data_IF_187527312647
#
_entry.id   IF_187527312647
#
_cell.length_a   1.000
_cell.length_b   1.000
_cell.length_c   1.000
_cell.angle_alpha   90.00
_cell.angle_beta   90.00
_cell.angle_gamma   90.00
#
_symmetry.space_group_name_H-M   'P 1'
#
loop_
_entity.id
_entity.type
_entity.pdbx_description
1 polymer ?
#
# COMPACT_ATOMS: atom_id res chain seq x y z
N UNK A 1 -7.75 -3.83 15.28
CA UNK A 1 -5.95 -3.82 14.46
C UNK A 1 -5.65 -4.97 14.17
N UNK A 2 -5.32 -5.16 12.74
CA UNK A 2 -4.94 -6.28 11.87
C UNK A 2 -3.19 -6.07 11.77
N UNK A 3 -2.40 -7.08 11.62
CA UNK A 3 -1.17 -6.80 11.21
C UNK A 3 -1.29 -7.71 9.66
N UNK A 4 -0.63 -6.57 8.93
CA UNK A 4 -0.52 -6.54 7.57
C UNK A 4 1.04 -7.16 6.91
N UNK A 5 1.34 -8.21 6.26
CA UNK A 5 2.77 -8.27 5.46
C UNK A 5 3.05 -7.90 4.82
N UNK A 6 3.84 -7.18 4.40
CA UNK A 6 4.44 -6.40 3.31
C UNK A 6 5.78 -7.05 2.72
N UNK A 7 5.95 -6.72 1.42
CA UNK A 7 7.21 -6.61 1.06
C UNK A 7 7.97 -5.12 1.17
N UNK A 8 9.29 -5.49 1.47
CA UNK A 8 10.04 -3.76 1.75
C UNK A 8 9.71 -2.91 0.37
N UNK A 9 9.35 -2.88 -1.05
CA UNK A 9 8.89 -2.47 -1.90
C UNK A 9 7.68 -1.72 -1.42
N UNK A 10 6.87 -2.77 -1.31
CA UNK A 10 5.46 -2.05 -1.38
C UNK A 10 5.29 -1.35 0.12
N UNK A 11 6.28 -1.73 1.30
CA UNK A 11 6.27 -1.15 2.30
C UNK A 11 6.59 0.36 2.34
N UNK A 12 7.73 0.34 1.41
CA UNK A 12 8.05 2.20 0.70
C UNK A 12 7.06 2.84 0.26
N UNK A 13 6.39 2.12 -1.35
CA UNK A 13 5.45 2.68 -1.47
C UNK A 13 4.45 3.27 -0.85
N UNK A 14 3.91 2.48 0.23
CA UNK A 14 2.61 2.45 1.06
C UNK A 14 3.21 3.60 1.73
N UNK A 15 4.48 4.32 2.05
CA UNK A 15 5.13 4.90 3.20
C UNK A 15 4.78 6.59 2.18
N UNK A 16 5.37 6.28 0.70
CA UNK A 16 5.29 7.44 0.12
C UNK A 16 4.00 7.77 -0.14
N UNK A 17 2.54 6.94 -0.25
CA UNK A 17 1.68 6.82 -0.87
C UNK A 17 0.20 7.95 0.35
N UNK A 18 0.92 7.53 2.04
CA UNK A 18 0.25 8.36 3.33
C UNK A 18 0.46 9.41 3.27
N UNK A 19 2.21 9.71 2.70
CA UNK A 19 2.96 11.27 3.04
C UNK A 19 2.60 11.63 4.56
N UNK A 20 2.45 10.49 5.66
CA UNK A 20 2.46 11.05 7.05
C UNK A 20 1.00 10.98 7.33
N UNK A 21 -0.18 11.16 6.78
CA UNK A 21 -1.35 11.05 6.71
C UNK A 21 -2.13 10.11 8.21
N UNK A 22 -1.38 8.36 7.69
CA UNK A 22 -1.83 7.23 8.65
C UNK A 22 -0.45 6.92 9.64
N UNK A 23 -1.08 6.80 10.82
CA UNK A 23 -0.48 6.09 11.67
C UNK A 23 0.05 4.35 11.15
N UNK A 24 0.78 4.01 10.94
CA UNK A 24 1.01 2.82 11.20
C UNK A 24 2.25 1.85 11.70
N UNK A 25 2.26 1.73 12.87
CA UNK A 25 2.98 0.82 13.83
C UNK A 25 3.41 -0.43 12.90
N UNK A 26 5.14 -0.52 13.08
CA UNK A 26 5.52 -1.36 12.40
C UNK A 26 6.58 -2.18 13.41
N UNK A 27 5.80 -3.73 13.51
CA UNK A 27 5.91 -4.69 14.15
C UNK A 27 6.93 -5.50 13.98
N UNK A 28 7.42 -5.65 12.90
CA UNK A 28 8.62 -6.13 12.15
C UNK A 28 8.92 -5.67 10.78
N UNK A 29 10.60 -5.22 11.19
CA UNK A 29 10.89 -5.43 9.82
C UNK A 29 12.41 -5.85 9.72
N UNK A 30 12.51 -6.50 8.29
CA UNK A 30 13.78 -6.81 7.83
C UNK A 30 14.13 -6.18 6.32
N UNK A 31 15.65 -6.70 5.74
CA UNK A 31 15.62 -6.66 4.62
C UNK A 31 14.71 -7.09 3.22
N UNK A 32 13.68 -7.83 3.42
CA UNK A 32 12.71 -8.75 2.79
C UNK A 32 11.40 -8.00 3.09
N UNK A 33 10.94 -8.38 4.24
CA UNK A 33 9.60 -8.28 4.55
C UNK A 33 9.23 -7.15 5.55
N UNK A 34 8.12 -6.32 5.96
CA UNK A 34 7.90 -5.48 6.72
C UNK A 34 6.02 -6.41 7.37
N UNK A 35 6.64 -6.29 8.69
CA UNK A 35 4.75 -6.72 9.36
C UNK A 35 4.51 -4.77 10.15
N UNK A 36 3.32 -4.29 9.76
CA UNK A 36 2.42 -3.24 10.02
C UNK A 36 1.52 -3.61 10.84
N UNK A 37 1.28 -2.90 11.91
CA UNK A 37 -0.44 -3.10 12.47
C UNK A 37 -1.79 -1.50 11.87
N UNK A 38 -2.25 -2.23 11.45
CA UNK A 38 -3.30 -0.62 10.83
C UNK A 38 -4.95 -1.41 11.74
N UNK A 39 -5.51 -0.36 11.73
CA UNK A 39 -6.90 0.15 12.28
C UNK A 39 -7.74 -0.06 10.93
N UNK A 40 -8.97 -0.81 10.92
CA UNK A 40 -10.04 -0.62 9.97
C UNK A 40 -10.03 0.40 9.52
N UNK A 41 -10.05 1.40 10.07
CA UNK A 41 -10.43 2.78 9.44
C UNK A 41 -9.09 3.24 8.46
N UNK A 42 -7.94 2.76 8.91
CA UNK A 42 -6.14 3.11 7.96
C UNK A 42 -6.60 1.85 6.69
N UNK A 43 -6.78 0.98 7.48
CA UNK A 43 -7.23 0.05 5.74
C UNK A 43 -8.42 0.47 4.98
N UNK A 44 -9.26 1.19 4.96
CA UNK A 44 -10.22 1.71 4.57
C UNK A 44 -9.63 3.06 3.08
N UNK A 45 -9.07 3.60 4.48
CA UNK A 45 -8.25 4.84 4.17
C UNK A 45 -7.05 4.46 2.46
N UNK A 46 -6.18 3.48 3.33
CA UNK A 46 -5.38 3.53 2.78
C UNK A 46 -5.85 2.51 1.34
N UNK A 47 -6.67 2.06 1.34
CA UNK A 47 -7.39 1.40 -0.08
C UNK A 47 -7.77 2.59 -0.81
N UNK A 48 -8.81 3.53 -0.23
CA UNK A 48 -9.12 4.29 -1.47
C UNK A 48 -7.63 5.25 -1.76
N UNK A 49 -6.85 5.61 -1.26
CA UNK A 49 -5.72 6.24 -1.64
C UNK A 49 -5.28 5.45 -2.91
N UNK A 50 -5.18 3.91 -2.48
CA UNK A 50 -4.04 3.11 -3.72
C UNK A 50 -5.50 3.63 -4.97
N UNK A 51 -6.31 3.37 -4.79
CA UNK A 51 -7.27 3.50 -6.27
C UNK A 51 -7.46 4.69 -6.62
N UNK A 52 -7.07 6.03 -5.82
CA UNK A 52 -7.03 6.90 -6.54
C UNK A 52 -6.03 7.13 -7.00
N UNK A 53 -4.74 6.69 -6.89
CA UNK A 53 -3.11 6.74 -7.66
C UNK A 53 -3.53 5.87 -8.56
N UNK A 54 -4.03 4.71 -8.68
CA UNK A 54 -3.99 3.55 -10.02
C UNK A 54 -4.86 4.27 -10.84
N UNK A 55 -5.96 5.14 -10.41
CA UNK A 55 -6.81 6.06 -11.57
C UNK A 55 -5.79 6.85 -12.59
N UNK A 56 -5.09 7.52 -11.46
CA UNK A 56 -4.34 8.66 -12.48
C UNK A 56 -2.97 8.26 -12.84
N UNK A 57 -2.23 7.26 -12.04
CA UNK A 57 -0.57 6.79 -12.07
C UNK A 57 -0.57 5.07 -12.61
N UNK A 58 -1.78 4.01 -12.02
CA UNK A 58 -2.02 3.22 -12.53
C UNK A 58 -1.29 2.73 -13.79
N UNK A 59 -1.58 3.41 -15.26
CA UNK A 59 -1.07 2.81 -16.02
C UNK A 59 -0.59 3.75 -16.92
N UNK A 60 0.51 3.42 -18.14
CA UNK A 60 0.60 4.17 -19.01
C UNK A 60 0.16 4.85 -19.83
N UNK A 61 0.70 5.38 -20.77
CA UNK A 61 0.34 5.89 -22.55
C UNK A 61 -0.59 5.01 -23.33
N UNK A 62 0.06 3.66 -23.22
CA UNK A 62 -0.48 2.53 -23.60
C UNK A 62 -1.33 1.58 -23.05
N UNK A 63 -2.17 1.96 -21.94
CA UNK A 63 -2.06 1.28 -20.97
C UNK A 63 -2.32 0.10 -20.31
N UNK A 64 -1.10 -0.15 -20.35
CA UNK A 64 -0.17 -1.15 -19.50
C UNK A 64 -0.19 -0.77 -18.10
N UNK A 65 -0.42 -1.56 -17.26
CA UNK A 65 -0.12 -1.67 -16.23
C UNK A 65 1.44 -0.75 -15.23
N UNK A 66 1.97 -0.03 -14.87
CA UNK A 66 3.02 0.69 -14.53
C UNK A 66 3.47 -0.16 -13.40
N UNK A 67 5.02 -0.35 -12.94
CA UNK A 67 5.41 -0.91 -11.75
C UNK A 67 4.68 -0.38 -10.43
N UNK A 68 4.92 0.94 -10.42
CA UNK A 68 3.74 1.93 -9.21
C UNK A 68 2.52 1.28 -9.30
N UNK A 69 1.72 1.01 -10.56
CA UNK A 69 0.40 0.31 -10.60
C UNK A 69 -0.04 -1.19 -9.78
N UNK A 70 0.94 -1.95 -10.15
CA UNK A 70 1.23 -3.27 -9.65
C UNK A 70 1.19 -3.07 -8.10
N UNK A 71 1.81 -2.28 -7.48
CA UNK A 71 1.92 -1.98 -6.10
C UNK A 71 0.92 -1.67 -5.57
N UNK A 72 0.35 -0.64 -5.69
CA UNK A 72 -1.13 -0.43 -5.91
C UNK A 72 -2.20 -0.75 -5.54
N UNK A 73 -2.47 -2.19 -7.11
CA UNK A 73 -2.79 -3.12 -6.90
C UNK A 73 -2.91 -4.24 -5.41
N UNK A 74 -1.74 -4.66 -5.54
CA UNK A 74 -1.24 -5.47 -5.07
C UNK A 74 -1.37 -5.39 -3.60
N UNK A 75 -1.36 -4.26 -2.90
CA UNK A 75 -1.62 -3.50 -1.81
C UNK A 75 -2.92 -3.36 -1.28
N UNK A 76 -3.86 -2.78 -2.61
CA UNK A 76 -5.41 -3.09 -2.04
C UNK A 76 -5.97 -4.16 -2.06
N UNK A 77 -5.56 -5.33 -2.81
CA UNK A 77 -5.83 -6.91 -2.17
C UNK A 77 -5.44 -7.47 -0.90
N UNK A 78 -4.24 -6.81 -0.48
CA UNK A 78 -3.91 -7.45 0.66
C UNK A 78 -4.94 -6.42 1.82
N UNK A 79 -5.08 -5.73 1.74
CA UNK A 79 -5.96 -5.04 2.40
C UNK A 79 -7.86 -5.05 2.75
N UNK A 80 -8.12 -5.72 1.85
CA UNK A 80 -9.84 -6.67 1.65
C UNK A 80 -9.68 -7.85 2.63
N UNK A 81 -8.60 -8.93 2.93
CA UNK A 81 -8.08 -9.65 3.69
C UNK A 81 -8.76 -9.51 5.44
#
# INVERSE_FOLDING_TARGET
>A
MQRVKLTIKQYYFLQDLIKQSIITNVFYKDNHIVIIELSEDDMDKIRDLALDYLDIYGFDKDYKLTESGKLAEELVDKLYT
#
